data_IF_297004377344
#
_entry.id   IF_297004377344
#
_cell.length_a   1.000
_cell.length_b   1.000
_cell.length_c   1.000
_cell.angle_alpha   90.00
_cell.angle_beta   90.00
_cell.angle_gamma   90.00
#
_symmetry.space_group_name_H-M   'P 1'
#
loop_
_entity.id
_entity.type
_entity.pdbx_description
1 polymer ?
#
# COMPACT_ATOMS: atom_id res chain seq x y z
N UNK A 1 19.71 -3.53 -27.64
CA UNK A 1 19.22 -2.86 -26.96
C UNK A 1 19.40 -3.13 -25.46
N UNK A 2 20.41 -2.32 -24.71
CA UNK A 2 21.05 -2.15 -23.78
C UNK A 2 20.43 -3.04 -22.85
N UNK A 3 21.78 -3.87 -22.07
CA UNK A 3 20.68 -4.97 -20.86
C UNK A 3 20.11 -4.45 -20.06
N UNK A 4 21.32 -3.16 -19.55
CA UNK A 4 21.19 -2.59 -18.11
C UNK A 4 19.33 -2.22 -18.08
N UNK A 5 18.92 -1.60 -19.62
CA UNK A 5 17.58 -1.13 -19.57
C UNK A 5 16.22 -2.24 -19.44
N UNK A 6 16.84 -3.44 -19.76
CA UNK A 6 15.86 -4.47 -19.35
C UNK A 6 15.99 -5.00 -18.39
N UNK A 7 17.36 -4.97 -17.39
CA UNK A 7 17.41 -5.19 -16.23
C UNK A 7 16.22 -4.03 -15.26
N UNK A 8 16.23 -2.89 -15.49
CA UNK A 8 15.85 -2.06 -14.86
C UNK A 8 14.28 -2.03 -14.55
N UNK A 9 14.22 -2.19 -15.88
CA UNK A 9 12.10 -2.37 -16.57
C UNK A 9 11.78 -3.80 -15.43
N UNK A 10 12.54 -4.74 -15.26
CA UNK A 10 12.14 -5.95 -14.82
C UNK A 10 12.47 -5.57 -13.20
N UNK A 11 13.63 -4.98 -12.62
CA UNK A 11 13.26 -4.41 -11.15
C UNK A 11 12.01 -3.64 -10.48
N UNK A 12 11.61 -2.41 -11.51
CA UNK A 12 10.31 -2.02 -11.15
C UNK A 12 9.52 -2.61 -11.42
N UNK A 13 8.94 -3.72 -12.76
CA UNK A 13 7.64 -4.48 -12.48
C UNK A 13 7.59 -5.19 -11.42
N UNK A 14 8.60 -5.80 -10.56
CA UNK A 14 9.05 -6.74 -9.96
C UNK A 14 8.64 -5.84 -8.19
N UNK A 15 9.13 -4.33 -7.82
CA UNK A 15 8.81 -3.80 -7.16
C UNK A 15 7.53 -3.32 -7.58
N UNK A 16 6.53 -2.87 -8.17
CA UNK A 16 5.23 -2.87 -8.93
C UNK A 16 4.63 -3.70 -8.74
N UNK A 17 4.51 -5.06 -9.01
CA UNK A 17 4.00 -6.21 -8.65
C UNK A 17 3.65 -6.47 -6.90
N UNK A 18 5.18 -6.13 -6.39
CA UNK A 18 5.14 -6.77 -4.53
C UNK A 18 4.36 -5.96 -3.86
N UNK A 19 4.42 -4.72 -4.36
CA UNK A 19 3.33 -3.52 -3.60
C UNK A 19 1.57 -3.99 -3.91
N UNK A 20 1.44 -4.21 -4.78
CA UNK A 20 0.07 -4.56 -5.62
C UNK A 20 -0.41 -5.41 -4.32
N UNK A 21 0.43 -6.42 -4.41
CA UNK A 21 0.12 -7.64 -3.20
C UNK A 21 -0.14 -7.37 -2.08
N UNK A 22 0.92 -6.78 -1.29
CA UNK A 22 0.80 -6.62 -0.15
C UNK A 22 -0.34 -5.40 0.17
N UNK A 23 -0.75 -4.77 -0.74
CA UNK A 23 -2.10 -3.44 -0.67
C UNK A 23 -3.06 -4.30 -0.39
N UNK A 24 -3.64 -5.82 -1.56
CA UNK A 24 -4.54 -6.72 -1.85
C UNK A 24 -4.59 -7.67 -0.67
N UNK A 25 -3.81 -7.97 0.08
CA UNK A 25 -3.77 -8.38 1.57
C UNK A 25 -4.60 -7.20 2.20
N UNK A 26 -4.14 -6.10 3.34
CA UNK A 26 -5.21 -5.19 3.81
C UNK A 26 -6.05 -5.54 3.41
N UNK A 27 -6.56 -5.18 1.83
CA UNK A 27 -8.22 -5.56 1.31
C UNK A 27 -8.91 -6.55 1.96
N UNK A 28 -8.21 -7.74 1.61
CA UNK A 28 -9.08 -8.92 2.32
C UNK A 28 -9.04 -8.92 3.62
N UNK A 29 -8.12 -8.55 4.43
CA UNK A 29 -8.47 -8.43 5.75
C UNK A 29 -9.52 -7.29 6.37
N UNK A 30 -9.79 -6.35 5.47
CA UNK A 30 -10.47 -5.50 5.67
C UNK A 30 -11.94 -5.79 5.35
N UNK A 31 -11.85 -6.86 4.56
CA UNK A 31 -13.24 -6.99 4.40
C UNK A 31 -13.88 -8.18 4.98
N UNK A 32 -12.81 -8.99 5.29
CA UNK A 32 -13.17 -9.92 6.46
C UNK A 32 -13.68 -9.40 7.82
N UNK A 33 -12.83 -8.33 8.17
CA UNK A 33 -13.06 -7.61 9.38
C UNK A 33 -14.40 -6.99 9.39
N UNK A 34 -14.80 -6.31 8.68
CA UNK A 34 -15.97 -5.85 8.27
C UNK A 34 -17.21 -6.53 8.21
N UNK A 35 -17.05 -7.94 7.69
CA UNK A 35 -17.71 -8.97 7.47
C UNK A 35 -18.20 -9.17 8.99
N UNK A 36 -17.44 -9.49 9.78
CA UNK A 36 -17.51 -9.63 11.03
C UNK A 36 -18.10 -9.16 12.19
N UNK A 37 -17.84 -7.91 11.66
CA UNK A 37 -18.82 -6.84 12.32
C UNK A 37 -20.10 -6.69 12.26
N UNK A 38 -20.02 -6.79 11.16
CA UNK A 38 -21.74 -7.05 10.11
C UNK A 38 -22.48 -8.07 10.79
N UNK A 39 -21.67 -9.06 11.02
CA UNK A 39 -22.54 -10.22 11.54
C UNK A 39 -22.13 -9.61 13.19
N UNK A 40 -21.73 -9.50 13.75
CA UNK A 40 -21.91 -9.41 15.28
C UNK A 40 -23.12 -8.34 15.02
N UNK A 41 -23.32 -7.11 14.36
CA UNK A 41 -24.50 -6.00 14.55
C UNK A 41 -25.72 -7.24 13.76
N UNK A 42 -25.69 -8.02 13.29
CA UNK A 42 -26.62 -9.13 12.95
C UNK A 42 -27.45 -9.88 13.94
N UNK A 43 -26.15 -10.45 14.83
CA UNK A 43 -26.84 -10.89 15.59
C UNK A 43 -28.10 -10.47 16.98
N UNK A 44 -28.66 -11.19 17.18
CA UNK A 44 -29.95 -11.26 18.00
C UNK A 44 -29.62 -10.28 19.49
N UNK A 45 -29.85 -9.48 19.98
CA UNK A 45 -29.08 -8.87 21.39
C UNK A 45 -29.00 -9.67 22.31
N UNK A 46 -27.62 -9.54 23.07
CA UNK A 46 -27.56 -10.29 24.23
C UNK A 46 -28.35 -10.39 25.36
N UNK A 47 -28.78 -11.82 25.88
CA UNK A 47 -29.56 -11.81 27.01
C UNK A 47 -28.91 -11.27 28.46
N UNK A 48 -28.84 -10.07 28.65
CA UNK A 48 -28.69 -9.43 29.52
C UNK A 48 -27.35 -8.69 29.16
N UNK A 49 -27.46 -7.39 30.60
CA UNK A 49 -26.89 -6.43 30.47
C UNK A 49 -25.12 -6.48 30.71
N UNK A 50 -24.67 -7.76 31.16
CA UNK A 50 -23.56 -7.70 31.02
C UNK A 50 -22.96 -8.21 29.54
N UNK A 51 -23.66 -8.88 28.99
CA UNK A 51 -23.37 -9.62 27.88
C UNK A 51 -23.60 -8.39 26.37
N UNK A 52 -24.42 -7.34 27.22
CA UNK A 52 -24.81 -6.25 26.25
C UNK A 52 -23.35 -5.58 26.17
N UNK A 53 -22.73 -5.29 27.65
CA UNK A 53 -21.55 -4.92 27.95
C UNK A 53 -20.16 -5.25 27.07
N UNK A 54 -20.51 -6.55 27.01
CA UNK A 54 -19.14 -7.30 26.15
C UNK A 54 -19.08 -7.06 25.05
N UNK A 55 -20.69 -6.90 24.11
CA UNK A 55 -21.14 -7.00 22.91
C UNK A 55 -20.82 -5.85 22.44
N UNK A 56 -20.85 -4.26 23.32
CA UNK A 56 -20.56 -3.27 22.45
C UNK A 56 -18.81 -3.18 22.74
N UNK A 57 -18.19 -3.51 23.74
CA UNK A 57 -16.96 -3.58 24.09
C UNK A 57 -16.36 -4.50 22.82
N UNK A 58 -16.70 -5.63 22.28
CA UNK A 58 -16.35 -6.26 20.61
C UNK A 58 -16.60 -5.51 19.70
N UNK A 59 -18.06 -4.46 19.55
CA UNK A 59 -18.22 -4.20 18.29
C UNK A 59 -17.25 -2.72 18.21
N UNK A 60 -16.85 -1.91 19.52
CA UNK A 60 -15.65 -0.93 19.61
C UNK A 60 -14.13 -1.58 18.59
N UNK A 61 -13.99 -2.67 19.58
CA UNK A 61 -12.96 -3.36 19.14
C UNK A 61 -12.86 -3.48 17.29
N UNK A 62 -13.96 -3.83 17.03
CA UNK A 62 -13.84 -3.93 15.48
C UNK A 62 -13.96 -2.79 14.46
N UNK A 63 -14.57 -1.87 15.25
CA UNK A 63 -14.19 -0.35 14.35
C UNK A 63 -13.44 0.13 14.67
N UNK A 64 -12.52 -0.18 15.76
CA UNK A 64 -11.13 0.49 15.92
C UNK A 64 -9.82 -0.02 14.91
N UNK A 65 -10.18 -1.46 15.21
CA UNK A 65 -9.17 -2.41 14.32
C UNK A 65 -9.34 -2.12 12.91
N UNK A 66 -10.77 -2.01 11.95
CA UNK A 66 -11.09 -1.25 10.60
C UNK A 66 -10.29 -0.51 10.57
N UNK A 67 -10.55 0.85 11.51
CA UNK A 67 -9.66 2.39 11.30
C UNK A 67 -7.94 1.92 10.97
N UNK A 68 -7.56 1.32 12.05
CA UNK A 68 -5.85 1.08 11.91
C UNK A 68 -5.76 0.15 10.93
N UNK A 69 -6.58 -0.94 10.80
CA UNK A 69 -5.92 -1.39 8.92
C UNK A 69 -6.28 -0.11 7.99
N UNK A 70 -7.02 0.53 7.75
CA UNK A 70 -7.20 1.67 6.31
C UNK A 70 -5.98 2.79 6.76
N UNK A 71 -5.80 2.93 8.26
CA UNK A 71 -4.80 3.81 7.80
C UNK A 71 -3.44 3.30 7.51
N UNK A 72 -2.78 2.02 7.93
CA UNK A 72 -1.73 0.53 7.40
C UNK A 72 -1.47 0.77 5.91
N UNK A 73 -3.05 0.72 5.37
CA UNK A 73 -3.10 0.41 3.86
C UNK A 73 -2.30 1.54 3.12
N UNK A 74 -3.02 3.09 4.20
CA UNK A 74 -2.94 4.22 3.33
C UNK A 74 -1.21 4.72 3.72
N UNK A 75 -0.68 4.57 4.74
CA UNK A 75 1.24 4.50 4.91
C UNK A 75 1.80 3.85 4.13
N UNK A 76 1.44 2.39 4.01
CA UNK A 76 1.71 1.21 2.86
C UNK A 76 2.11 2.22 1.57
N UNK A 77 0.81 2.69 1.05
CA UNK A 77 0.56 3.33 -0.19
C UNK A 77 1.93 4.45 -0.61
N UNK A 78 1.53 5.31 0.62
CA UNK A 78 2.29 6.53 0.72
C UNK A 78 3.70 6.40 0.77
N UNK A 79 4.37 5.16 1.21
CA UNK A 79 5.82 4.63 1.30
C UNK A 79 6.24 3.68 -0.32
N UNK A 80 5.16 3.19 -0.61
CA UNK A 80 5.49 2.39 -2.10
C UNK A 80 5.58 3.89 -3.21
N UNK A 81 4.71 4.66 -3.31
CA UNK A 81 4.78 5.94 -3.89
C UNK A 81 6.27 6.94 -3.62
N UNK A 82 6.53 6.96 -2.78
CA UNK A 82 8.25 7.56 -2.19
C UNK A 82 8.61 6.75 -3.04
N UNK A 83 8.77 5.24 -3.11
CA UNK A 83 9.78 4.36 -3.34
C UNK A 83 9.92 4.48 -4.71
N UNK A 84 8.76 4.52 -5.51
CA UNK A 84 8.80 4.63 -7.08
C UNK A 84 9.11 6.11 -7.41
N UNK A 85 8.27 7.03 -6.53
CA UNK A 85 9.24 8.03 -7.04
C UNK A 85 10.91 8.54 -7.10
N UNK A 86 11.54 8.32 -5.78
CA UNK A 86 12.91 8.04 -5.44
C UNK A 86 13.52 7.57 -6.82
N UNK A 87 12.96 6.05 -7.10
CA UNK A 87 13.70 5.24 -8.08
C UNK A 87 13.25 6.16 -9.33
N UNK A 88 12.66 6.52 -10.01
CA UNK A 88 12.47 6.99 -11.08
C UNK A 88 13.28 8.37 -10.80
N UNK A 89 13.39 9.07 -10.58
CA UNK A 89 14.74 10.20 -10.35
C UNK A 89 16.05 9.76 -10.19
N UNK A 90 16.52 8.25 -9.65
CA UNK A 90 17.82 8.08 -9.10
C UNK A 90 18.05 7.50 -10.51
N UNK A 91 17.44 6.62 -11.36
CA UNK A 91 17.32 6.16 -12.58
C UNK A 91 17.51 7.29 -13.83
N UNK A 92 16.59 8.34 -13.73
CA UNK A 92 16.93 9.02 -14.79
C UNK A 92 17.90 10.26 -14.34
N UNK A 93 18.62 10.19 -13.00
CA UNK A 93 19.72 10.45 -12.87
C UNK A 93 20.57 10.20 -13.54
N UNK A 94 21.27 8.66 -13.36
CA UNK A 94 22.24 7.94 -13.95
C UNK A 94 22.24 8.12 -15.49
N UNK A 95 21.13 7.80 -16.22
CA UNK A 95 20.86 7.88 -17.25
C UNK A 95 20.83 8.96 -18.19
N UNK A 96 20.66 10.13 -17.48
CA UNK A 96 20.95 11.52 -17.88
C UNK A 96 22.76 11.83 -17.80
N UNK A 97 23.57 11.11 -17.03
CA UNK A 97 25.14 11.05 -16.37
C UNK A 97 25.67 10.35 -17.67
N UNK A 98 25.25 9.26 -18.29
CA UNK A 98 25.87 8.13 -19.24
C UNK A 98 25.70 8.82 -20.51
N UNK A 99 24.28 9.76 -21.01
CA UNK A 99 24.27 9.89 -21.95
C UNK A 99 24.96 11.53 -22.17
N UNK A 100 25.72 12.07 -21.36
CA UNK A 100 26.75 13.29 -21.41
C UNK A 100 25.98 14.72 -21.45
N UNK A 101 26.37 15.37 -21.10
CA UNK A 101 25.72 16.95 -21.37
C UNK A 101 25.96 16.76 -22.72
N UNK A 102 24.85 17.10 -23.31
CA UNK A 102 24.51 17.49 -24.85
C UNK A 102 25.36 18.67 -25.06
N UNK A 103 26.30 18.57 -25.94
CA UNK A 103 27.33 19.50 -26.70
C UNK A 103 25.93 20.36 -27.59
N UNK A 104 25.43 20.64 -27.10
CA UNK A 104 24.30 21.99 -27.95
C UNK A 104 24.50 22.70 -27.24
N UNK A 105 25.84 24.36 -27.16
CA UNK A 105 26.72 24.97 -28.60
C UNK A 105 27.73 24.80 -27.86
N UNK A 106 28.44 24.48 -28.90
CA UNK A 106 30.15 25.04 -29.03
C UNK A 106 29.78 25.84 -30.91
N UNK A 107 29.20 26.45 -30.51
CA UNK A 107 29.34 27.87 -31.81
C UNK A 107 30.47 28.57 -31.07
N UNK A 108 31.61 28.64 -32.23
CA UNK A 108 32.78 29.34 -32.14
C UNK A 108 32.36 30.98 -32.97
#
# INVERSE_FOLDING_TARGET
MNDYKKTITQINELIENSSYQEISEYEEVLNETNTMLDTLKSLTRPDGLADMAEYKRVQHNYELLISQLKEKKHETLNHIQKLNQSQKSTVMTYLQQEEGPSLIDMDL
#
